data_IF_451247586579
#
_entry.id   IF_451247586579
#
_cell.length_a   1.000
_cell.length_b   1.000
_cell.length_c   1.000
_cell.angle_alpha   90.00
_cell.angle_beta   90.00
_cell.angle_gamma   90.00
#
_symmetry.space_group_name_H-M   'P 1'
#
loop_
_entity.id
_entity.type
_entity.pdbx_description
1 polymer ?
#
# COMPACT_ATOMS: atom_id res chain seq x y z
N UNK A 1 -9.17 3.39 21.07
CA UNK A 1 -10.04 2.20 20.57
C UNK A 1 -9.16 1.16 19.21
N UNK A 2 -7.99 1.04 19.94
CA UNK A 2 -7.19 0.31 18.46
C UNK A 2 -7.71 -1.08 17.96
N UNK A 3 -7.89 -1.22 16.63
CA UNK A 3 -8.56 -2.58 16.43
C UNK A 3 -7.34 -3.44 15.57
N UNK A 4 -6.84 -4.00 16.48
CA UNK A 4 -5.74 -4.75 16.29
C UNK A 4 -5.87 -6.16 15.19
N UNK A 5 -6.14 -5.93 13.94
CA UNK A 5 -6.26 -7.20 12.79
C UNK A 5 -4.46 -7.79 13.21
N UNK A 6 -4.79 -8.88 14.07
CA UNK A 6 -2.95 -10.13 14.15
C UNK A 6 -2.61 -10.23 12.92
N UNK A 7 -1.77 -9.39 12.26
CA UNK A 7 -0.51 -9.90 11.49
C UNK A 7 1.00 -9.75 11.88
N UNK A 8 1.42 -10.59 12.01
CA UNK A 8 2.75 -10.86 12.24
C UNK A 8 4.01 -9.89 11.81
N UNK A 9 4.68 -9.11 12.68
CA UNK A 9 5.71 -8.64 12.06
C UNK A 9 6.38 -9.07 11.06
N UNK A 10 6.41 -10.10 10.70
CA UNK A 10 7.23 -11.14 9.17
C UNK A 10 6.48 -10.42 8.01
N UNK A 11 4.57 -10.76 8.36
CA UNK A 11 4.24 -10.46 7.50
C UNK A 11 4.12 -8.92 6.56
N UNK A 12 4.49 -8.02 7.47
CA UNK A 12 4.41 -6.83 7.32
C UNK A 12 5.20 -6.17 6.42
N UNK A 13 6.91 -7.28 7.40
CA UNK A 13 7.88 -6.92 6.62
C UNK A 13 7.86 -7.79 4.71
N UNK A 14 7.40 -9.05 4.44
CA UNK A 14 7.09 -9.48 3.34
C UNK A 14 6.50 -8.66 2.42
N UNK A 15 5.27 -7.53 2.83
CA UNK A 15 4.49 -6.91 1.96
C UNK A 15 5.22 -6.13 1.69
N UNK A 16 6.11 -4.96 2.63
CA UNK A 16 7.05 -4.22 2.49
C UNK A 16 8.24 -4.50 0.95
N UNK A 17 8.57 -5.72 1.04
CA UNK A 17 9.60 -6.33 0.59
C UNK A 17 9.06 -6.79 -1.57
N UNK A 18 7.65 -6.69 -1.60
CA UNK A 18 6.76 -7.22 -2.52
C UNK A 18 6.67 -5.76 -2.82
N UNK A 19 6.13 -4.77 -2.20
CA UNK A 19 5.73 -2.93 -2.81
C UNK A 19 7.11 -2.07 -2.81
N UNK A 20 8.12 -2.46 -3.48
CA UNK A 20 9.58 -1.70 -3.95
C UNK A 20 8.92 -0.75 -4.33
N UNK A 21 8.59 -0.57 -5.65
CA UNK A 21 7.97 0.27 -6.22
C UNK A 21 7.09 1.46 -6.08
N UNK A 22 5.76 0.15 -5.08
CA UNK A 22 5.11 1.20 -4.35
C UNK A 22 5.45 2.18 -3.61
N UNK A 23 6.38 1.77 -2.64
CA UNK A 23 7.08 3.06 -1.79
C UNK A 23 8.17 4.07 -2.19
N UNK A 24 8.39 3.82 -3.53
CA UNK A 24 9.03 4.54 -4.62
C UNK A 24 8.21 6.00 -4.48
N UNK A 25 7.14 5.58 -5.37
CA UNK A 25 5.97 6.37 -5.91
C UNK A 25 4.84 7.19 -4.70
N UNK A 26 5.12 6.61 -3.55
CA UNK A 26 4.52 7.12 -2.54
C UNK A 26 5.56 8.44 -1.72
N UNK A 27 6.80 7.99 -1.80
CA UNK A 27 7.60 8.94 -1.53
C UNK A 27 7.84 10.27 -2.30
N UNK A 28 7.05 9.66 -3.88
CA UNK A 28 6.98 10.85 -4.96
C UNK A 28 6.13 11.54 -4.74
N UNK A 29 4.75 11.13 -3.87
CA UNK A 29 3.24 11.64 -3.50
C UNK A 29 3.46 12.54 -2.72
N UNK A 30 3.94 11.80 -1.06
CA UNK A 30 3.84 12.55 -0.22
C UNK A 30 5.06 14.43 -0.47
N UNK A 31 5.80 14.27 -1.62
CA UNK A 31 6.09 15.95 -1.99
C UNK A 31 5.21 16.89 -2.79
N UNK A 32 4.16 16.46 -2.91
CA UNK A 32 3.30 16.90 -3.30
C UNK A 32 1.73 17.34 -3.49
N UNK A 33 1.08 15.56 -2.30
CA UNK A 33 0.04 15.30 -2.13
C UNK A 33 0.17 15.58 -0.50
N UNK A 34 -0.81 16.33 0.59
CA UNK A 34 -0.78 16.60 1.73
C UNK A 34 -0.99 14.68 1.96
N UNK A 35 0.20 14.38 2.80
CA UNK A 35 -0.26 12.89 3.74
C UNK A 35 -0.04 11.70 1.87
N UNK A 36 0.02 11.84 1.17
CA UNK A 36 0.91 11.50 -0.13
C UNK A 36 -0.67 10.61 -1.15
N UNK A 37 -1.59 11.15 -0.49
CA UNK A 37 -2.96 10.29 -1.08
C UNK A 37 -4.15 11.18 -1.63
N UNK A 38 -4.97 11.11 -2.43
CA UNK A 38 -6.19 11.85 -2.29
C UNK A 38 -7.33 12.01 -1.60
N UNK A 39 -7.02 10.48 -0.40
CA UNK A 39 -7.79 10.60 0.34
C UNK A 39 -7.51 9.96 2.22
N UNK A 40 -7.85 10.12 3.05
CA UNK A 40 -7.00 9.56 3.87
C UNK A 40 -6.96 8.19 4.58
N UNK A 41 -8.19 7.42 4.19
CA UNK A 41 -8.21 6.13 4.04
C UNK A 41 -7.11 5.00 3.11
N UNK A 42 -6.68 6.24 1.93
CA UNK A 42 -5.60 5.47 1.25
C UNK A 42 -4.05 5.56 1.62
N UNK A 43 -4.25 6.26 3.09
CA UNK A 43 -2.60 6.54 3.60
C UNK A 43 -1.80 5.60 4.62
N UNK A 44 -2.89 4.04 4.74
CA UNK A 44 -2.56 2.99 5.33
C UNK A 44 -2.08 2.76 6.76
N UNK A 45 -2.70 4.35 7.33
CA UNK A 45 -1.99 5.00 8.50
C UNK A 45 -2.26 3.26 9.86
N UNK A 46 -3.07 2.79 9.79
CA UNK A 46 -3.67 1.55 10.67
C UNK A 46 -2.91 -0.21 10.42
N UNK A 47 -2.49 -0.14 9.07
CA UNK A 47 -2.12 -1.34 8.30
C UNK A 47 -0.16 -1.47 9.06
N UNK A 48 0.28 0.09 8.73
CA UNK A 48 1.94 -0.09 9.18
C UNK A 48 2.79 -0.43 8.46
N UNK A 49 2.27 -0.11 6.61
CA UNK A 49 2.96 -0.57 5.67
C UNK A 49 2.65 1.07 4.73
N UNK A 50 3.10 1.62 4.24
CA UNK A 50 3.37 2.63 2.67
C UNK A 50 2.20 1.66 2.09
N UNK A 51 1.25 2.35 1.50
CA UNK A 51 0.51 1.98 0.28
C UNK A 51 0.89 1.26 -0.82
N UNK A 52 0.26 0.19 -1.64
CA UNK A 52 0.07 -0.21 -2.82
C UNK A 52 -0.25 0.80 -4.19
N UNK A 53 0.82 0.71 -5.08
CA UNK A 53 0.00 1.79 -6.06
C UNK A 53 -0.77 0.84 -7.10
N UNK A 54 -2.26 0.99 -7.71
CA UNK A 54 -2.50 -0.01 -8.25
C UNK A 54 -1.87 0.44 -10.19
N UNK A 55 -1.66 -0.61 -11.11
CA UNK A 55 -1.45 -0.22 -12.32
C UNK A 55 -2.39 -0.46 -12.88
N UNK A 56 -3.13 -1.83 -12.88
CA UNK A 56 -4.53 -2.18 -14.09
C UNK A 56 -5.27 -3.38 -12.59
N UNK A 57 -6.81 -3.67 -13.19
CA UNK A 57 -7.41 -3.95 -12.71
C UNK A 57 -8.49 -4.83 -13.83
N UNK A 58 -8.82 -6.03 -13.47
CA UNK A 58 -9.61 -6.88 -14.87
C UNK A 58 -10.52 -7.69 -13.78
N UNK A 59 -12.22 -7.85 -14.19
CA UNK A 59 -13.10 -8.32 -13.26
C UNK A 59 -12.56 -8.47 -11.57
N UNK A 60 -12.41 -9.59 -11.16
CA UNK A 60 -12.14 -9.43 -9.52
C UNK A 60 -11.11 -9.26 -9.38
N UNK A 61 -10.07 -9.11 -10.24
CA UNK A 61 -8.24 -9.15 -10.19
C UNK A 61 -7.66 -7.81 -10.01
N UNK A 62 -6.73 -7.02 -9.11
CA UNK A 62 -5.78 -5.87 -9.87
C UNK A 62 -4.62 -6.37 -9.37
N UNK A 63 -4.04 -5.50 -9.90
CA UNK A 63 -2.58 -5.36 -10.15
C UNK A 63 -1.62 -4.10 -9.72
N UNK A 64 -0.86 -4.38 -8.17
CA UNK A 64 -0.09 -3.13 -8.44
C UNK A 64 1.44 -3.38 -9.19
N UNK A 65 1.86 -1.90 -9.32
CA UNK A 65 3.05 -1.25 -10.20
C UNK A 65 4.09 -2.77 -9.42
N UNK A 66 4.05 -3.41 -8.56
CA UNK A 66 5.27 -4.44 -8.68
C UNK A 66 4.92 -5.79 -9.31
N UNK A 67 4.02 -5.63 -9.95
CA UNK A 67 3.37 -6.77 -10.53
C UNK A 67 2.34 -8.09 -9.28
N UNK A 68 2.09 -7.74 -8.53
CA UNK A 68 1.47 -8.20 -7.21
C UNK A 68 -0.14 -8.31 -7.60
N UNK A 69 -0.73 -9.18 -7.96
CA UNK A 69 -2.16 -9.47 -7.66
C UNK A 69 -3.05 -9.96 -6.82
N UNK A 70 -3.66 -9.25 -6.49
CA UNK A 70 -4.66 -9.48 -5.45
C UNK A 70 -6.46 -9.88 -6.13
N UNK A 71 -7.14 -10.00 -5.60
CA UNK A 71 -8.71 -10.94 -5.32
C UNK A 71 -9.19 -10.15 -4.38
#
# INVERSE_FOLDING_TARGET
>A
MQFGVGRSTSDVRRFVSLTFRSSQLFRAALKRIPGGVNSPVRAFGHVGADPFFIERAKGAKIWDVDGNEYI
#
